data_IF_383396905133
#
_entry.id   IF_383396905133
#
_cell.length_a   1.000
_cell.length_b   1.000
_cell.length_c   1.000
_cell.angle_alpha   90.00
_cell.angle_beta   90.00
_cell.angle_gamma   90.00
#
_symmetry.space_group_name_H-M   'P 1'
#
loop_
_entity.id
_entity.type
_entity.pdbx_description
1 polymer ?
#
# COMPACT_ATOMS: atom_id res chain seq x y z
N UNK A 1 -25.58 -2.40 -15.14
CA UNK A 1 -24.73 -1.50 -14.05
C UNK A 1 -23.06 -1.57 -14.42
N UNK A 2 -22.73 -2.70 -15.42
CA UNK A 2 -21.60 -2.10 -16.03
C UNK A 2 -21.54 -1.09 -16.62
N UNK A 3 -22.38 -1.00 -17.27
CA UNK A 3 -22.54 0.37 -18.08
C UNK A 3 -22.84 1.73 -17.39
N UNK A 4 -22.53 1.87 -16.57
CA UNK A 4 -23.02 3.27 -15.74
C UNK A 4 -21.32 4.12 -15.51
N UNK A 5 -20.95 5.11 -16.05
CA UNK A 5 -20.06 5.41 -16.40
C UNK A 5 -19.73 6.33 -14.47
N UNK A 6 -18.24 6.40 -14.42
CA UNK A 6 -17.83 6.37 -12.84
C UNK A 6 -18.13 5.54 -12.05
N UNK A 7 -19.11 4.22 -12.45
CA UNK A 7 -19.44 3.27 -11.46
C UNK A 7 -18.63 2.07 -11.95
N UNK A 8 -17.74 0.67 -10.90
CA UNK A 8 -17.56 -0.34 -11.53
C UNK A 8 -18.06 -1.33 -10.12
N UNK A 9 -18.52 -2.49 -10.93
CA UNK A 9 -19.23 -3.82 -9.65
C UNK A 9 -18.78 -4.50 -9.94
N UNK A 10 -18.39 -4.91 -8.44
CA UNK A 10 -17.42 -6.37 -8.37
C UNK A 10 -18.53 -7.36 -7.40
N UNK A 11 -18.35 -8.42 -8.15
CA UNK A 11 -19.38 -9.06 -7.48
C UNK A 11 -18.46 -10.54 -6.43
N UNK A 12 -18.44 -10.48 -5.17
CA UNK A 12 -17.76 -11.70 -4.76
C UNK A 12 -18.58 -12.41 -4.37
N UNK A 13 -18.45 -13.96 -4.45
CA UNK A 13 -19.06 -14.73 -3.59
C UNK A 13 -18.74 -14.86 -2.34
N UNK A 14 -20.31 -14.97 -1.65
CA UNK A 14 -20.24 -15.10 0.40
C UNK A 14 -19.18 -16.08 0.27
N UNK A 15 -18.22 -16.07 1.07
CA UNK A 15 -17.34 -17.06 1.95
C UNK A 15 -17.62 -17.22 3.32
N UNK A 16 -18.25 -18.87 3.55
CA UNK A 16 -18.54 -18.71 5.05
C UNK A 16 -17.48 -18.74 5.75
N UNK A 17 -16.00 -19.44 5.16
CA UNK A 17 -14.84 -19.27 6.42
C UNK A 17 -14.19 -18.30 5.28
N UNK A 18 -13.71 -17.15 5.65
CA UNK A 18 -12.68 -16.69 5.48
C UNK A 18 -11.13 -16.92 6.14
N UNK A 19 -9.91 -17.26 5.29
CA UNK A 19 -8.99 -17.89 5.82
C UNK A 19 -7.74 -16.75 6.00
N UNK A 20 -7.27 -15.92 6.32
CA UNK A 20 -6.60 -14.68 6.53
C UNK A 20 -7.51 -13.59 5.15
N UNK A 21 -6.12 -12.73 4.92
CA UNK A 21 -6.30 -11.76 3.87
C UNK A 21 -7.01 -10.54 4.52
N UNK A 22 -7.01 -9.63 3.51
CA UNK A 22 -7.58 -8.44 3.58
C UNK A 22 -8.87 -8.44 2.93
N UNK A 23 -9.74 -7.54 3.67
CA UNK A 23 -11.18 -6.89 2.44
C UNK A 23 -10.89 -7.03 1.28
N UNK A 24 -11.59 -7.63 0.70
CA UNK A 24 -10.86 -6.97 -1.22
C UNK A 24 -11.94 -7.09 -1.95
N UNK A 25 -11.86 -6.65 -3.32
CA UNK A 25 -13.37 -6.31 -4.20
C UNK A 25 -13.40 -8.09 -5.00
N UNK A 26 -12.37 -9.05 -4.67
CA UNK A 26 -11.82 -10.35 -5.50
C UNK A 26 -11.98 -11.22 -4.46
N UNK A 27 -11.78 -13.11 -5.26
CA UNK A 27 -11.61 -13.88 -4.03
C UNK A 27 -10.23 -13.82 -3.57
N UNK A 28 -9.27 -14.30 -4.73
CA UNK A 28 -8.09 -14.51 -4.56
C UNK A 28 -7.15 -13.14 -4.35
N UNK A 29 -5.86 -12.94 -3.39
CA UNK A 29 -5.13 -11.75 -2.75
C UNK A 29 -3.64 -12.04 -3.17
N UNK A 30 -2.84 -11.22 -4.19
CA UNK A 30 -1.65 -11.24 -4.04
C UNK A 30 -0.87 -10.18 -3.36
N UNK A 31 -0.48 -10.07 -2.76
CA UNK A 31 0.58 -8.80 -1.55
C UNK A 31 1.86 -8.80 -2.38
N UNK A 32 2.18 -7.26 -2.75
CA UNK A 32 3.70 -7.18 -2.83
C UNK A 32 3.96 -6.51 -1.98
N UNK A 33 5.15 -6.51 -1.33
CA UNK A 33 5.74 -5.83 -0.01
C UNK A 33 6.99 -5.54 -0.99
N UNK A 34 7.47 -4.21 -0.14
CA UNK A 34 8.78 -3.49 -0.28
C UNK A 34 9.28 -2.76 0.78
N UNK A 35 10.62 -2.65 0.59
CA UNK A 35 11.93 -2.19 1.88
C UNK A 35 11.37 -0.63 1.97
N UNK A 36 11.51 0.13 0.60
CA UNK A 36 10.50 1.26 0.52
C UNK A 36 9.17 1.96 0.02
N UNK A 37 8.86 2.52 0.32
CA UNK A 37 7.33 3.32 0.05
C UNK A 37 7.24 3.24 -1.70
N UNK A 38 8.73 3.91 -2.12
CA UNK A 38 8.57 4.58 -3.38
C UNK A 38 8.64 3.82 -4.71
N UNK A 39 9.66 3.02 -3.95
CA UNK A 39 9.70 1.33 -4.85
C UNK A 39 8.08 0.87 -4.94
N UNK A 40 7.72 0.38 -4.06
CA UNK A 40 6.15 0.01 -4.00
C UNK A 40 5.24 0.37 -5.24
N UNK A 41 5.14 2.30 -4.97
CA UNK A 41 4.54 2.70 -5.65
C UNK A 41 4.73 2.62 -7.02
N UNK A 42 6.23 2.96 -7.25
CA UNK A 42 6.65 2.70 -9.00
C UNK A 42 6.36 1.60 -9.15
N UNK A 43 6.74 0.27 -9.03
CA UNK A 43 5.98 -1.00 -9.40
C UNK A 43 4.94 -1.98 -9.51
N UNK A 44 4.01 -1.63 -8.28
CA UNK A 44 2.66 -2.05 -7.88
C UNK A 44 2.12 -1.78 -9.50
N UNK A 45 1.99 -0.45 -9.93
CA UNK A 45 1.35 0.12 -11.05
C UNK A 45 1.59 -1.13 -12.50
N UNK A 46 2.86 -1.47 -11.86
CA UNK A 46 3.50 -2.00 -13.60
C UNK A 46 3.21 -3.76 -13.23
N UNK A 47 3.33 -4.30 -12.21
CA UNK A 47 2.61 -5.50 -11.99
C UNK A 47 1.53 -5.34 -12.20
N UNK A 48 0.47 -5.03 -11.26
CA UNK A 48 -0.69 -5.01 -11.75
C UNK A 48 -1.40 -4.74 -13.08
N UNK A 49 -1.11 -3.80 -13.68
CA UNK A 49 -0.85 -4.21 -15.47
C UNK A 49 -0.48 -5.13 -16.23
N UNK A 50 0.29 -5.56 -15.71
CA UNK A 50 0.81 -7.21 -16.08
C UNK A 50 -0.11 -8.31 -15.80
N UNK A 51 -0.21 -8.27 -14.57
CA UNK A 51 -1.36 -8.96 -14.38
C UNK A 51 -3.02 -8.89 -15.04
N UNK A 52 -3.24 -7.86 -15.19
CA UNK A 52 -4.54 -7.44 -15.60
C UNK A 52 -4.39 -8.03 -17.39
N UNK A 53 -3.61 -8.03 -17.65
CA UNK A 53 -3.45 -9.09 -19.21
C UNK A 53 -3.41 -10.28 -19.09
N UNK A 54 -3.05 -10.99 -18.19
CA UNK A 54 -2.98 -12.32 -18.23
C UNK A 54 -4.53 -12.78 -18.22
N UNK A 55 -4.67 -14.03 -19.36
CA UNK A 55 -5.93 -15.00 -19.66
C UNK A 55 -6.12 -15.56 -18.53
N UNK A 56 -5.60 -15.82 -17.51
CA UNK A 56 -6.07 -16.36 -16.30
C UNK A 56 -6.21 -15.87 -15.01
N UNK A 57 -6.60 -14.59 -15.26
CA UNK A 57 -6.95 -13.72 -14.10
C UNK A 57 -8.08 -12.90 -14.80
N UNK A 58 -9.16 -12.52 -14.41
CA UNK A 58 -10.24 -11.42 -13.81
C UNK A 58 -10.35 -10.59 -13.23
N UNK A 59 -11.01 -9.43 -12.73
CA UNK A 59 -11.42 -8.16 -11.76
C UNK A 59 -10.23 -8.13 -11.46
N UNK A 60 -9.03 -7.83 -12.44
CA UNK A 60 -7.90 -7.45 -11.40
C UNK A 60 -7.88 -5.95 -10.84
N UNK A 61 -7.51 -5.91 -9.48
CA UNK A 61 -8.02 -4.63 -8.74
C UNK A 61 -7.13 -4.83 -7.84
N UNK A 62 -6.85 -3.49 -7.12
CA UNK A 62 -5.83 -3.15 -5.91
C UNK A 62 -5.85 -2.29 -4.82
N UNK A 63 -5.51 -2.25 -3.77
CA UNK A 63 -5.84 -1.76 -2.33
C UNK A 63 -5.26 -0.28 -2.63
N UNK A 64 -4.39 -0.10 -3.56
CA UNK A 64 -3.33 1.54 -3.63
C UNK A 64 -3.91 2.49 -4.36
N UNK A 65 -3.94 3.33 -3.35
CA UNK A 65 -5.41 4.72 -3.35
C UNK A 65 -4.16 5.98 -3.91
N UNK A 66 -3.31 6.35 -4.73
CA UNK A 66 -2.23 7.64 -4.78
C UNK A 66 -3.14 8.52 -5.16
N UNK A 67 -4.83 8.69 -5.11
CA UNK A 67 -5.14 9.76 -5.73
C UNK A 67 -5.53 11.12 -4.95
N UNK A 68 -4.97 10.73 -3.93
CA UNK A 68 -5.16 11.77 -2.79
C UNK A 68 -4.62 13.42 -3.34
N UNK A 69 -5.23 14.35 -3.13
CA UNK A 69 -5.21 15.47 -3.55
C UNK A 69 -4.02 15.98 -2.42
N UNK A 70 -2.80 16.71 -2.70
CA UNK A 70 -1.43 17.35 -1.74
C UNK A 70 -1.27 18.47 -2.79
N UNK A 71 -0.98 19.47 -1.46
CA UNK A 71 -0.46 20.76 -1.94
C UNK A 71 1.08 20.49 -1.68
N UNK A 72 2.02 20.69 -2.60
CA UNK A 72 3.89 20.54 -1.98
C UNK A 72 4.18 21.80 -2.56
N UNK A 73 4.64 22.49 -1.94
CA UNK A 73 5.32 23.72 -1.30
C UNK A 73 6.95 23.82 -1.14
N UNK A 74 7.28 24.04 -2.76
CA UNK A 74 8.80 24.51 -3.32
C UNK A 74 9.39 25.55 -2.83
N UNK A 75 10.03 25.35 -1.66
CA UNK A 75 11.04 26.54 -1.70
C UNK A 75 11.89 27.11 -2.16
N UNK A 76 12.39 28.38 -2.50
CA UNK A 76 13.58 28.82 -3.17
C UNK A 76 14.16 29.28 -2.01
N UNK A 77 15.73 28.03 -1.65
CA UNK A 77 16.28 28.46 0.00
C UNK A 77 17.37 29.88 -0.53
N UNK A 78 17.40 30.11 -2.10
CA UNK A 78 18.49 31.12 -2.24
C UNK A 78 17.70 32.23 -2.19
N UNK A 79 16.49 32.41 -2.85
CA UNK A 79 15.17 33.82 -2.62
C UNK A 79 15.45 34.30 -1.25
N UNK A 80 14.63 32.71 -0.05
CA UNK A 80 14.52 33.09 0.90
C UNK A 80 15.94 33.98 1.87
N UNK A 81 17.43 33.35 1.60
CA UNK A 81 17.96 34.24 1.98
C UNK A 81 18.45 35.29 1.38
N UNK A 82 18.03 35.88 0.41
CA UNK A 82 18.72 37.07 -0.36
C UNK A 82 17.60 38.10 0.42
N UNK A 83 16.40 37.62 0.57
CA UNK A 83 14.66 38.93 1.00
C UNK A 83 15.33 38.51 2.73
N UNK A 84 16.52 38.20 3.58
CA UNK A 84 16.80 37.77 4.69
C UNK A 84 15.85 37.45 5.60
N UNK A 85 15.48 36.30 4.62
CA UNK A 85 13.96 35.11 5.72
C UNK A 85 15.50 33.93 6.07
N UNK A 86 14.71 33.35 7.42
CA UNK A 86 15.66 32.04 7.86
C UNK A 86 14.86 31.24 7.74
N UNK A 87 15.20 29.88 7.11
CA UNK A 87 14.24 29.20 6.87
C UNK A 87 13.75 28.14 7.84
N UNK A 88 14.72 28.12 9.27
CA UNK A 88 13.85 27.81 10.63
C UNK A 88 11.94 28.81 10.73
N UNK A 89 12.70 30.06 10.66
CA UNK A 89 11.13 30.89 10.65
C UNK A 89 10.19 30.38 9.45
N UNK A 90 10.35 30.24 8.22
CA UNK A 90 9.45 29.70 7.66
C UNK A 90 8.89 28.39 7.76
N UNK A 91 9.68 27.35 8.24
CA UNK A 91 9.27 26.32 9.12
C UNK A 91 8.47 26.33 10.56
N UNK A 92 8.44 26.86 10.68
CA UNK A 92 7.74 27.34 12.21
C UNK A 92 6.65 27.70 12.01
N UNK A 93 6.49 29.29 11.17
CA UNK A 93 5.01 29.29 10.93
C UNK A 93 4.40 28.97 9.74
N UNK A 94 4.70 27.58 9.09
CA UNK A 94 3.91 26.92 8.86
C UNK A 94 3.58 25.89 9.39
N UNK A 95 4.46 25.43 10.31
CA UNK A 95 3.80 24.78 11.29
C UNK A 95 2.86 24.50 12.15
N UNK A 96 3.36 26.32 12.70
CA UNK A 96 2.70 26.87 13.23
C UNK A 96 1.03 27.43 12.94
N UNK A 97 0.57 27.32 11.21
CA UNK A 97 -0.65 27.97 11.15
C UNK A 97 -1.41 26.22 10.66
N UNK A 98 -0.21 24.66 9.64
CA UNK A 98 -0.93 24.06 9.45
C UNK A 98 -0.76 22.52 10.26
N UNK A 99 0.35 22.82 11.22
CA UNK A 99 0.76 21.68 11.60
C UNK A 99 0.11 21.40 12.78
N UNK A 100 -0.69 21.84 13.41
CA UNK A 100 -1.73 21.59 14.87
C UNK A 100 -0.54 21.34 16.06
N UNK A 101 0.17 22.68 15.43
CA UNK A 101 1.42 22.97 16.70
C UNK A 101 0.49 23.15 18.16
N UNK A 102 1.39 21.79 19.21
CA UNK A 102 1.12 22.14 20.48
C UNK A 102 1.72 23.20 20.55
N UNK A 103 0.67 24.50 21.61
CA UNK A 103 1.00 25.71 22.25
C UNK A 103 1.46 25.05 23.89
N UNK A 104 0.65 24.68 24.08
CA UNK A 104 0.61 25.06 25.49
C UNK A 104 -0.32 23.69 26.12
N UNK A 105 -0.29 23.15 27.11
CA UNK A 105 -1.00 22.02 28.11
C UNK A 105 -1.43 22.56 29.68
N UNK A 106 -3.10 22.73 29.54
CA UNK A 106 -3.70 22.90 30.87
C UNK A 106 -3.85 21.84 31.85
N UNK A 107 -3.15 22.46 32.96
CA UNK A 107 -3.44 20.92 34.25
C UNK A 107 -4.30 21.29 34.76
N UNK A 108 -5.18 20.36 34.91
CA UNK A 108 -6.22 20.33 36.11
C UNK A 108 -6.05 19.39 37.07
N UNK A 109 -6.60 19.02 38.27
CA UNK A 109 -6.12 17.92 38.94
C UNK A 109 -6.53 16.50 38.18
N UNK A 110 -7.60 16.61 37.55
CA UNK A 110 -7.81 15.13 37.21
C UNK A 110 -7.27 15.23 35.68
N UNK A 111 -7.33 16.02 34.80
CA UNK A 111 -7.04 16.21 33.59
C UNK A 111 -5.94 17.07 32.85
N UNK A 112 -5.37 16.49 31.90
CA UNK A 112 -4.69 18.07 31.18
C UNK A 112 -5.15 18.25 29.77
N UNK A 113 -5.07 19.42 29.13
CA UNK A 113 -5.86 19.43 27.74
C UNK A 113 -4.64 20.13 27.50
N UNK A 114 -4.53 19.60 25.61
CA UNK A 114 -3.48 20.04 25.38
C UNK A 114 -4.20 21.61 24.52
N UNK A 115 -3.61 22.51 24.03
CA UNK A 115 -4.32 23.78 23.57
C UNK A 115 -2.84 23.89 22.10
N UNK A 116 -4.18 23.64 20.64
CA UNK A 116 -3.15 23.28 19.68
C UNK A 116 -3.50 24.64 18.81
N UNK A 117 -2.81 24.99 18.07
CA UNK A 117 -2.72 26.69 17.47
C UNK A 117 -3.04 25.58 15.64
N UNK A 118 -3.38 26.51 15.14
CA UNK A 118 -4.05 26.37 13.88
C UNK A 118 -4.72 27.55 13.05
N UNK A 119 -4.04 27.95 12.05
CA UNK A 119 -5.30 28.74 10.83
C UNK A 119 -6.24 28.27 11.34
N UNK A 120 -7.64 29.36 10.82
CA UNK A 120 -8.90 29.43 10.57
C UNK A 120 -9.31 28.38 9.71
N UNK A 121 -10.49 27.51 10.06
CA UNK A 121 -11.21 27.01 9.00
C UNK A 121 -11.26 27.13 6.97
N UNK A 122 -11.34 28.48 7.01
CA UNK A 122 -11.82 29.14 5.95
C UNK A 122 -10.03 29.20 5.22
N UNK A 123 -8.98 29.11 5.75
CA UNK A 123 -7.21 29.39 5.49
C UNK A 123 -7.24 27.94 4.89
N UNK A 124 -7.76 26.73 5.67
CA UNK A 124 -7.54 25.38 5.56
C UNK A 124 -7.92 24.74 4.09
N UNK A 125 -9.01 25.51 3.85
CA UNK A 125 -9.61 25.06 2.37
C UNK A 125 -8.94 25.09 1.30
N UNK A 126 -8.13 25.95 0.86
CA UNK A 126 -7.57 26.15 -0.32
C UNK A 126 -6.46 26.39 -0.79
N UNK A 127 -5.38 25.87 -1.82
CA UNK A 127 -3.65 26.57 -1.55
C UNK A 127 -3.80 27.62 -1.91
N UNK A 128 -4.74 28.49 -2.80
CA UNK A 128 -4.65 29.77 -2.77
C UNK A 128 -4.34 30.61 -1.58
N UNK A 129 -4.79 30.06 -0.42
CA UNK A 129 -4.67 31.03 1.27
C UNK A 129 -3.59 31.28 1.42
N UNK A 130 -2.37 29.92 0.78
CA UNK A 130 -1.03 30.33 0.84
C UNK A 130 -0.24 31.52 0.42
N UNK A 131 -0.85 31.97 -0.75
CA UNK A 131 -0.47 33.60 -0.97
C UNK A 131 -0.50 34.85 -0.07
N UNK A 132 -1.67 34.08 1.18
CA UNK A 132 -1.73 35.50 1.85
C UNK A 132 -0.79 35.27 3.43
N UNK A 133 -0.10 34.07 3.30
CA UNK A 133 1.28 34.17 4.00
C UNK A 133 2.18 35.17 3.94
N UNK A 134 2.42 35.74 5.04
CA UNK A 134 3.51 36.91 4.96
C UNK A 134 4.72 36.67 5.85
N UNK A 135 6.32 36.35 5.88
CA UNK A 135 6.81 36.54 7.17
C UNK A 135 7.96 37.80 7.29
N UNK A 136 7.91 37.59 8.79
CA UNK A 136 8.76 39.01 8.88
C UNK A 136 10.08 38.79 8.53
N UNK A 137 10.93 39.32 7.63
CA UNK A 137 12.41 39.50 7.90
C UNK A 137 13.18 40.32 8.55
N UNK A 138 14.75 39.90 8.54
CA UNK A 138 15.70 40.45 9.63
C UNK A 138 15.53 42.12 9.89
N UNK A 139 15.00 42.71 8.53
CA UNK A 139 14.82 44.34 8.55
C UNK A 139 13.62 44.59 9.25
N UNK A 140 12.54 43.80 9.76
CA UNK A 140 11.16 44.04 9.92
C UNK A 140 10.13 43.75 8.80
N UNK A 141 10.39 43.67 7.60
CA UNK A 141 10.02 43.83 6.55
C UNK A 141 9.44 42.61 6.02
N UNK A 142 7.85 42.69 5.51
CA UNK A 142 6.40 41.39 5.21
C UNK A 142 7.18 40.78 3.57
N UNK A 143 7.49 39.83 4.26
CA UNK A 143 7.99 38.77 2.67
C UNK A 143 6.62 38.45 2.55
N UNK A 144 5.74 38.19 0.81
CA UNK A 144 5.04 37.75 1.03
C UNK A 144 5.32 35.74 0.90
N UNK A 145 4.92 34.60 0.73
CA UNK A 145 5.22 32.91 0.42
C UNK A 145 5.38 33.05 -0.53
N UNK A 146 4.41 33.84 -1.77
CA UNK A 146 4.77 33.55 -3.15
C UNK A 146 6.13 34.29 -3.61
N UNK A 147 6.95 35.03 -2.97
CA UNK A 147 7.97 35.67 -3.66
C UNK A 147 9.43 34.92 -3.24
N UNK A 148 9.06 33.49 -2.45
CA UNK A 148 10.03 32.66 -2.07
C UNK A 148 9.19 30.96 -2.48
N UNK A 149 8.23 30.92 -2.91
CA UNK A 149 7.86 29.45 -3.16
C UNK A 149 7.13 29.56 -4.04
N UNK A 150 6.38 28.26 -5.00
CA UNK A 150 5.62 27.90 -5.41
C UNK A 150 5.05 26.19 -4.85
N UNK A 151 3.91 26.77 -5.35
CA UNK A 151 2.49 25.75 -5.14
C UNK A 151 2.19 25.04 -6.28
N UNK A 152 2.49 23.56 -5.96
CA UNK A 152 2.60 22.42 -6.83
C UNK A 152 1.70 21.34 -6.26
N UNK A 153 0.48 21.64 -7.46
CA UNK A 153 -0.60 20.02 -7.26
C UNK A 153 -0.08 18.86 -7.33
N UNK A 154 -0.12 17.92 -6.20
CA UNK A 154 0.46 17.01 -6.74
C UNK A 154 -0.19 15.68 -5.63
N UNK A 155 -0.17 14.40 -6.25
CA UNK A 155 -1.04 12.87 -5.09
C UNK A 155 0.07 12.69 -4.47
N UNK A 156 -0.74 12.09 -3.28
CA UNK A 156 -0.31 11.20 -2.38
C UNK A 156 -1.05 9.97 -1.80
N UNK A 157 -0.52 9.36 -1.39
CA UNK A 157 -1.30 7.62 -0.74
C UNK A 157 -2.37 8.42 -0.01
N UNK A 158 -3.34 7.58 0.03
CA UNK A 158 -4.30 8.15 0.95
C UNK A 158 -4.40 7.25 2.15
N UNK A 159 -4.09 5.99 1.89
CA UNK A 159 -3.67 5.23 2.89
C UNK A 159 -2.19 4.53 2.47
N UNK A 160 -1.27 4.05 3.79
CA UNK A 160 -0.21 3.07 3.16
C UNK A 160 -0.43 1.95 4.22
N UNK A 161 -0.46 0.89 3.37
CA UNK A 161 -0.32 -0.42 4.14
C UNK A 161 0.48 -1.35 4.51
N UNK A 162 0.56 -1.60 5.65
CA UNK A 162 1.72 -2.71 6.03
C UNK A 162 1.48 -4.07 6.47
N UNK A 163 2.18 -4.63 5.76
CA UNK A 163 2.53 -6.10 6.33
C UNK A 163 3.95 -6.51 7.19
N UNK A 164 3.82 -7.37 8.21
CA UNK A 164 4.96 -7.63 8.66
C UNK A 164 5.95 -6.63 9.16
N UNK A 165 5.40 -4.92 9.35
CA UNK A 165 6.18 -3.98 9.22
C UNK A 165 6.87 -3.33 7.92
N UNK A 166 6.49 -3.56 7.29
CA UNK A 166 6.97 -3.53 5.63
C UNK A 166 5.62 -2.91 4.77
N UNK A 167 6.35 -1.79 4.00
CA UNK A 167 5.07 -0.96 2.70
C UNK A 167 4.40 -2.10 1.77
N UNK A 168 3.41 -2.26 1.66
CA UNK A 168 2.41 -3.59 1.17
C UNK A 168 1.04 -3.05 0.78
N UNK A 169 1.02 -3.75 -0.81
CA UNK A 169 0.17 -3.42 -1.57
C UNK A 169 -0.67 -4.75 -2.00
N UNK A 170 -1.83 -4.81 -1.89
CA UNK A 170 -2.88 -6.38 -2.33
C UNK A 170 -3.35 -5.53 -3.83
N UNK A 171 -2.95 -6.81 -4.11
CA UNK A 171 -3.55 -6.95 -5.73
C UNK A 171 -4.83 -7.94 -4.96
N UNK A 172 -5.63 -7.81 -5.75
CA UNK A 172 -6.86 -8.58 -5.92
C UNK A 172 -7.36 -9.24 -7.10
N UNK A 173 -7.52 -10.25 -7.60
CA UNK A 173 -8.05 -11.14 -8.81
C UNK A 173 -9.05 -11.66 -8.43
N UNK A 174 -9.76 -12.13 -9.28
CA UNK A 174 -10.80 -13.81 -9.88
C UNK A 174 -10.24 -14.29 -10.77
N UNK A 175 -10.50 -15.77 -10.64
CA UNK A 175 -10.38 -16.74 -11.60
C UNK A 175 -11.34 -16.74 -13.24
N UNK A 176 -11.10 -16.71 -14.14
CA UNK A 176 -11.65 -17.45 -15.21
C UNK A 176 -12.86 -18.98 -14.72
N UNK A 177 -13.49 -19.03 -15.09
CA UNK A 177 -14.46 -20.41 -15.33
C UNK A 177 -13.50 -21.67 -16.34
N UNK A 178 -13.03 -22.32 -15.34
CA UNK A 178 -12.22 -23.90 -16.03
C UNK A 178 -10.65 -23.51 -15.75
N UNK A 179 -9.66 -22.31 -14.91
CA UNK A 179 -8.72 -22.18 -14.48
C UNK A 179 -8.46 -22.42 -13.21
N UNK A 180 -7.45 -23.04 -13.14
CA UNK A 180 -7.00 -23.33 -11.86
C UNK A 180 -6.29 -22.59 -10.71
N UNK A 181 -6.23 -22.25 -9.54
CA UNK A 181 -5.51 -21.55 -9.07
C UNK A 181 -4.10 -21.64 -9.39
N UNK A 182 -3.72 -22.51 -9.25
CA UNK A 182 -2.29 -23.59 -9.43
C UNK A 182 -1.72 -22.83 -11.09
N UNK A 183 -2.30 -22.70 -11.82
CA UNK A 183 -2.16 -22.44 -12.95
C UNK A 183 -1.98 -20.51 -13.01
N UNK A 184 -3.25 -19.95 -12.62
CA UNK A 184 -2.31 -18.78 -12.10
C UNK A 184 -1.46 -18.59 -11.50
N UNK A 185 -1.22 -19.11 -10.06
CA UNK A 185 -0.20 -18.69 -9.44
C UNK A 185 1.24 -19.08 -10.48
N UNK A 186 1.45 -20.11 -11.07
CA UNK A 186 2.92 -19.65 -12.02
C UNK A 186 2.35 -18.66 -13.11
N UNK A 187 1.61 -18.23 -13.61
CA UNK A 187 1.21 -17.55 -14.27
C UNK A 187 1.78 -16.06 -14.03
N UNK A 188 1.12 -15.68 -12.64
CA UNK A 188 1.98 -14.57 -11.81
C UNK A 188 3.48 -14.15 -11.54
N UNK A 189 4.03 -15.78 -10.91
CA UNK A 189 5.20 -15.80 -10.53
C UNK A 189 5.77 -15.24 -12.51
N UNK A 190 5.43 -15.82 -13.13
CA UNK A 190 6.20 -15.75 -14.64
C UNK A 190 6.20 -14.77 -14.81
N UNK A 191 5.09 -14.01 -14.47
CA UNK A 191 4.83 -12.03 -15.29
C UNK A 191 6.01 -11.33 -14.35
N UNK A 192 5.82 -11.38 -12.87
CA UNK A 192 6.97 -11.00 -12.74
C UNK A 192 7.98 -11.18 -12.79
N UNK A 193 8.77 -12.34 -13.13
CA UNK A 193 9.98 -12.35 -13.40
C UNK A 193 10.07 -11.92 -14.98
N UNK A 194 9.43 -11.78 -15.77
CA UNK A 194 9.74 -11.22 -16.87
C UNK A 194 9.92 -9.57 -16.54
N UNK A 195 9.17 -9.13 -15.69
CA UNK A 195 8.92 -7.59 -15.68
C UNK A 195 10.40 -7.03 -14.94
N UNK A 196 11.21 -8.13 -14.76
CA UNK A 196 12.31 -7.79 -13.85
C UNK A 196 12.21 -7.02 -12.35
N UNK A 197 10.94 -7.37 -11.60
CA UNK A 197 10.71 -6.67 -10.33
C UNK A 197 11.85 -6.91 -9.30
N UNK A 198 12.40 -5.71 -9.09
CA UNK A 198 13.82 -5.80 -8.01
C UNK A 198 13.74 -6.34 -7.02
N UNK A 199 14.74 -7.23 -6.88
CA UNK A 199 14.65 -8.03 -5.14
C UNK A 199 14.08 -7.38 -3.98
N UNK A 200 14.25 -5.81 -3.98
CA UNK A 200 13.88 -5.03 -2.91
C UNK A 200 11.97 -5.40 -2.76
N UNK A 201 11.26 -5.87 -3.97
CA UNK A 201 10.10 -5.96 -3.61
C UNK A 201 9.44 -7.53 -3.83
N UNK A 202 9.11 -7.87 -2.54
CA UNK A 202 8.61 -9.62 -2.99
C UNK A 202 7.11 -9.78 -2.89
N UNK A 203 6.77 -10.50 -3.88
CA UNK A 203 5.40 -10.82 -3.83
C UNK A 203 4.62 -11.80 -3.41
N UNK A 204 3.75 -12.32 -2.44
CA UNK A 204 3.24 -13.17 -1.72
C UNK A 204 1.99 -13.20 -1.94
N UNK A 205 1.19 -14.82 -1.83
CA UNK A 205 -0.38 -15.10 -2.12
C UNK A 205 -0.77 -14.78 -1.02
N UNK A 206 -1.95 -14.40 -0.34
CA UNK A 206 -2.68 -14.14 0.60
C UNK A 206 -3.42 -14.83 0.91
N UNK A 207 -4.24 -15.00 1.77
CA UNK A 207 -6.25 -15.72 2.49
C UNK A 207 -5.85 -17.40 1.96
N UNK A 208 -6.81 -17.32 0.82
CA UNK A 208 -7.50 -18.95 -0.24
C UNK A 208 -6.40 -19.28 -0.51
N UNK A 209 -5.64 -18.34 -1.33
CA UNK A 209 -4.49 -18.87 -1.82
C UNK A 209 -3.21 -19.60 -1.29
N UNK A 210 -2.93 -18.43 -0.81
CA UNK A 210 -1.36 -18.93 0.58
C UNK A 210 -2.26 -20.75 1.22
N UNK A 211 -3.41 -20.68 1.88
CA UNK A 211 -3.48 -21.37 2.54
C UNK A 211 -3.55 -22.96 0.90
N UNK A 212 -4.10 -22.86 0.01
CA UNK A 212 -3.49 -23.90 -1.29
C UNK A 212 -2.11 -24.05 -1.86
N UNK A 213 -1.36 -23.04 -1.63
CA UNK A 213 0.11 -23.34 -2.16
C UNK A 213 0.50 -23.54 -0.66
N UNK A 214 0.41 -23.73 0.51
CA UNK A 214 0.93 -24.63 1.78
C UNK A 214 0.41 -25.83 1.70
N UNK A 215 -1.18 -25.99 0.73
CA UNK A 215 -1.22 -27.64 1.31
C UNK A 215 -0.60 -28.33 0.31
N UNK A 216 -0.78 -27.72 -1.31
CA UNK A 216 0.27 -28.26 -2.18
C UNK A 216 1.84 -28.83 -2.36
N UNK A 217 2.30 -27.71 -1.34
CA UNK A 217 3.95 -27.77 -0.66
C UNK A 217 3.78 -29.30 0.05
N UNK A 218 2.63 -29.02 0.75
CA UNK A 218 2.92 -30.59 1.82
C UNK A 218 2.67 -31.91 1.18
N UNK A 219 2.18 -32.06 -0.14
CA UNK A 219 1.25 -33.37 -0.56
C UNK A 219 2.08 -34.16 -0.87
N UNK A 220 3.60 -33.55 -1.23
CA UNK A 220 4.16 -34.57 -2.36
C UNK A 220 4.75 -35.76 -0.56
N UNK A 221 5.34 -35.11 0.69
CA UNK A 221 5.71 -35.58 1.59
C UNK A 221 4.31 -36.72 2.57
N UNK A 222 3.15 -36.13 2.19
CA UNK A 222 1.72 -36.96 2.67
C UNK A 222 2.15 -38.27 1.59
N UNK A 223 2.10 -38.00 0.26
CA UNK A 223 2.34 -39.11 -0.78
C UNK A 223 3.56 -40.45 -0.46
N UNK A 224 4.70 -39.53 0.22
CA UNK A 224 5.56 -40.12 0.30
C UNK A 224 5.54 -41.06 1.58
N UNK A 225 4.86 -40.37 3.06
CA UNK A 225 4.67 -41.06 3.54
C UNK A 225 3.59 -42.33 3.38
N UNK A 226 2.79 -42.24 2.77
CA UNK A 226 1.43 -42.91 2.59
C UNK A 226 2.42 -44.43 1.79
N UNK A 227 3.13 -44.22 1.04
CA UNK A 227 3.80 -45.30 0.21
C UNK A 227 4.80 -46.00 0.75
N UNK A 228 5.42 -45.29 2.42
CA UNK A 228 6.39 -46.24 3.33
C UNK A 228 5.41 -46.64 4.12
N UNK A 229 3.91 -46.37 4.42
CA UNK A 229 3.13 -46.70 5.01
C UNK A 229 2.54 -48.85 4.25
N UNK A 230 2.54 -47.84 3.29
CA UNK A 230 1.52 -49.26 2.51
C UNK A 230 2.86 -50.01 2.31
N UNK A 231 4.11 -49.83 1.79
CA UNK A 231 5.23 -50.53 2.00
C UNK A 231 5.57 -51.78 3.15
N UNK A 232 5.51 -50.78 4.22
CA UNK A 232 5.46 -51.45 5.58
C UNK A 232 4.85 -52.70 5.61
N UNK A 233 3.17 -52.11 6.19
CA UNK A 233 2.17 -52.94 5.88
C UNK A 233 2.32 -53.90 5.05
N UNK A 234 2.35 -54.29 3.89
CA UNK A 234 2.99 -55.58 3.00
C UNK A 234 3.79 -56.06 3.18
N UNK A 235 5.05 -55.50 3.82
CA UNK A 235 6.43 -56.33 4.11
C UNK A 235 6.30 -57.08 5.06
N UNK A 236 5.31 -56.58 6.04
CA UNK A 236 4.50 -57.22 7.70
C UNK A 236 3.41 -58.40 6.91
N UNK A 237 2.88 -58.20 6.14
CA UNK A 237 1.48 -58.91 5.96
C UNK A 237 2.32 -60.26 4.93
N UNK A 238 3.21 -59.95 3.88
CA UNK A 238 3.40 -60.94 3.07
C UNK A 238 5.15 -61.68 3.64
N UNK A 239 5.60 -61.31 5.20
CA UNK A 239 6.75 -61.22 5.32
C UNK A 239 8.01 -61.18 4.28
N UNK A 240 7.67 -60.49 3.73
CA UNK A 240 9.32 -60.40 2.87
C UNK A 240 8.93 -58.83 2.61
N UNK A 241 10.56 -58.00 2.50
CA UNK A 241 10.92 -56.84 2.48
C UNK A 241 11.44 -57.16 0.83
N UNK A 242 11.26 -57.85 0.51
CA UNK A 242 12.00 -57.49 -0.98
C UNK A 242 10.91 -57.73 -2.14
N UNK A 243 9.77 -58.60 -1.57
CA UNK A 243 8.67 -58.78 -2.79
C UNK A 243 7.22 -58.37 -1.52
N UNK A 244 7.01 -57.41 -1.28
CA UNK A 244 5.87 -56.93 -0.50
C UNK A 244 4.79 -57.11 -1.23
#
# INVERSE_FOLDING_TARGET
LSHEPGASLFLVPVQDVRIGGRPSNAQYQFTLQGDELEDLRTWEPRVRDALSRLPQLVDVNTDQQDKGLQTSLMIDRDAASRLGLNMRSIDNALDDAFGQRQVSTIYNPLNQYRVVMEAAPPFLMSPETLKSIHFTNTAGEQVPLAAIARVEATNTPLAVNHQSGFPASTISFNLPPGVSLGDASVAIERAMAQRGVPTSIHGSFQGTAKAFQDSLASQPLLILAALITIYIVLGVLYESLLHP
#
